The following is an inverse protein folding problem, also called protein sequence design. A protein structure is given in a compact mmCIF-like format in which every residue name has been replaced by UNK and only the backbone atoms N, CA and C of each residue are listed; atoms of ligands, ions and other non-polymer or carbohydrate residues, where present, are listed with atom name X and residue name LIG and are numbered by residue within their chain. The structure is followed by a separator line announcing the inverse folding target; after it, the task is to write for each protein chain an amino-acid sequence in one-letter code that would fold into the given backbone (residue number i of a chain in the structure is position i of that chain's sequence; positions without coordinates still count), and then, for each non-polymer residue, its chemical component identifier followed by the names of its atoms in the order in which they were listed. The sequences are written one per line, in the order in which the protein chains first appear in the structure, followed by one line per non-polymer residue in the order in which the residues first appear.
data_IF_039836034984
#
_entry.id   IF_039836034984
#
_cell.length_a   1.000
_cell.length_b   1.000
_cell.length_c   1.000
_cell.angle_alpha   90.00
_cell.angle_beta   90.00
_cell.angle_gamma   90.00
#
_symmetry.space_group_name_H-M   'P 1'
#
loop_
_entity.id
_entity.type
_entity.pdbx_description
1 polymer ?
#
# COMPACT_ATOMS: atom_id res chain seq x y z
N UNK A 1 -23.62 51.93 12.79
CA UNK A 1 -23.19 50.73 11.92
C UNK A 1 -23.17 51.51 11.04
N UNK A 2 -21.70 51.60 10.39
CA UNK A 2 -21.31 52.82 9.27
C UNK A 2 -21.79 51.68 7.76
N UNK A 3 -22.34 52.59 6.97
CA UNK A 3 -22.63 52.55 5.84
C UNK A 3 -21.56 50.86 4.62
N UNK A 4 -20.19 51.11 5.37
CA UNK A 4 -19.53 50.45 4.94
C UNK A 4 -19.64 49.11 5.16
N UNK A 5 -20.31 48.84 6.38
CA UNK A 5 -20.56 47.25 7.44
C UNK A 5 -22.21 46.78 6.41
N UNK A 6 -22.68 47.48 6.17
CA UNK A 6 -23.92 47.14 5.19
C UNK A 6 -23.81 46.30 3.80
N UNK A 7 -22.80 47.32 3.41
CA UNK A 7 -22.10 46.37 1.79
C UNK A 7 -21.42 45.33 2.17
N UNK A 8 -20.61 45.24 3.37
CA UNK A 8 -19.85 43.91 3.23
C UNK A 8 -20.71 42.54 3.87
N UNK A 9 -21.69 42.88 5.13
CA UNK A 9 -22.78 41.93 4.99
C UNK A 9 -23.46 41.24 3.47
N UNK A 10 -23.71 42.56 2.97
CA UNK A 10 -25.10 42.23 1.28
C UNK A 10 -24.03 41.33 0.54
N UNK A 11 -22.45 41.52 0.63
CA UNK A 11 -21.08 41.03 -0.35
C UNK A 11 -21.06 39.36 0.40
N UNK A 12 -21.15 39.10 1.47
CA UNK A 12 -21.02 37.99 2.53
C UNK A 12 -22.35 37.67 2.81
N UNK A 13 -23.50 37.97 2.20
CA UNK A 13 -24.69 37.10 1.80
C UNK A 13 -25.22 36.56 0.33
N UNK A 14 -24.52 37.55 -0.46
CA UNK A 14 -24.29 37.09 -2.17
C UNK A 14 -23.20 35.78 -2.46
N UNK A 15 -22.16 35.88 -2.17
CA UNK A 15 -21.00 34.91 -1.75
C UNK A 15 -21.35 33.75 -1.29
N UNK A 16 -21.95 33.98 0.05
CA UNK A 16 -23.25 32.67 0.66
C UNK A 16 -24.14 32.00 -0.18
N UNK A 17 -25.30 32.60 -0.79
CA UNK A 17 -25.81 32.11 -1.57
C UNK A 17 -25.76 31.70 -3.04
N UNK A 18 -24.43 32.28 -3.63
CA UNK A 18 -23.81 31.29 -4.49
C UNK A 18 -23.12 30.61 -4.59
N UNK A 19 -22.16 29.86 -3.22
CA UNK A 19 -21.89 28.86 -3.06
C UNK A 19 -23.07 27.82 -2.37
N UNK A 20 -24.28 28.51 -1.79
CA UNK A 20 -25.57 27.54 -1.99
C UNK A 20 -26.27 27.01 -3.10
N UNK A 21 -26.10 27.70 -4.41
CA UNK A 21 -26.43 27.79 -5.24
C UNK A 21 -25.55 26.99 -6.14
N UNK A 22 -24.43 26.75 -5.84
CA UNK A 22 -23.01 26.34 -6.89
C UNK A 22 -22.51 24.98 -6.19
N UNK A 23 -23.03 24.84 -4.74
CA UNK A 23 -22.54 23.90 -3.96
C UNK A 23 -22.53 22.16 -4.95
N UNK A 24 -23.33 21.72 -5.33
CA UNK A 24 -23.31 20.68 -6.27
C UNK A 24 -22.76 20.81 -7.29
N UNK A 25 -22.14 21.80 -7.88
CA UNK A 25 -21.16 22.26 -8.78
C UNK A 25 -19.83 22.14 -8.68
N UNK A 26 -19.13 22.80 -7.20
CA UNK A 26 -18.19 22.88 -6.69
C UNK A 26 -17.89 21.56 -5.92
N UNK A 27 -18.92 20.78 -5.87
CA UNK A 27 -18.41 19.52 -5.15
C UNK A 27 -18.25 18.50 -6.23
N UNK A 28 -18.45 18.75 -7.45
CA UNK A 28 -18.68 17.92 -8.56
C UNK A 28 -17.36 18.06 -9.07
N UNK A 29 -17.10 19.08 -8.92
CA UNK A 29 -15.51 19.69 -9.47
C UNK A 29 -14.54 19.40 -8.44
N UNK A 30 -14.98 19.50 -7.19
CA UNK A 30 -13.60 19.22 -6.58
C UNK A 30 -13.40 17.29 -6.45
N UNK A 31 -14.42 16.53 -6.65
CA UNK A 31 -14.62 15.05 -6.78
C UNK A 31 -13.72 15.14 -8.00
N UNK A 32 -14.00 15.87 -9.05
CA UNK A 32 -13.61 15.71 -10.23
C UNK A 32 -11.92 16.34 -9.91
N UNK A 33 -11.50 16.84 -9.28
CA UNK A 33 -10.06 17.33 -9.43
C UNK A 33 -9.63 16.13 -8.78
N UNK A 34 -10.15 15.90 -7.57
CA UNK A 34 -9.55 15.08 -6.94
C UNK A 34 -9.02 13.43 -6.99
N UNK A 35 -10.40 13.01 -8.32
CA UNK A 35 -10.09 12.26 -9.03
C UNK A 35 -9.09 12.07 -10.04
N UNK A 36 -9.25 13.67 -10.83
CA UNK A 36 -7.92 13.75 -11.86
C UNK A 36 -7.09 13.73 -11.45
N UNK A 37 -6.03 14.62 -10.44
CA UNK A 37 -5.10 14.40 -9.30
C UNK A 37 -4.77 13.11 -8.81
N UNK A 38 -5.71 12.34 -8.20
CA UNK A 38 -5.31 10.89 -8.08
C UNK A 38 -5.18 9.85 -8.92
N UNK A 39 -5.90 10.20 -10.41
CA UNK A 39 -5.40 9.50 -11.90
C UNK A 39 -3.90 9.92 -12.01
N UNK A 40 -4.18 11.40 -12.35
CA UNK A 40 -2.32 11.66 -12.50
C UNK A 40 -1.26 11.55 -11.82
N UNK A 41 -1.69 11.15 -10.69
CA UNK A 41 -0.65 10.59 -9.47
C UNK A 41 -0.42 9.47 -10.20
N UNK A 42 -1.49 8.21 -10.22
CA UNK A 42 -1.66 7.17 -10.10
C UNK A 42 -0.76 7.07 -11.50
N UNK A 43 -1.06 7.46 -12.60
CA UNK A 43 -0.45 7.71 -13.99
C UNK A 43 1.32 8.14 -13.81
N UNK A 44 1.02 8.76 -13.10
CA UNK A 44 2.59 9.58 -12.95
C UNK A 44 3.58 8.37 -12.41
N UNK A 45 2.97 7.55 -11.36
CA UNK A 45 3.61 5.82 -10.39
C UNK A 45 3.91 5.28 -11.20
N UNK A 46 3.01 5.05 -12.33
CA UNK A 46 2.95 3.92 -13.34
C UNK A 46 4.46 4.19 -14.30
N UNK A 47 4.61 5.28 -14.51
CA UNK A 47 5.94 5.59 -15.22
C UNK A 47 7.62 5.40 -14.82
N UNK A 48 7.39 5.09 -14.08
CA UNK A 48 9.09 4.32 -13.21
C UNK A 48 9.15 4.59 -11.94
N UNK A 49 9.59 4.22 -11.03
CA UNK A 49 10.29 4.02 -9.56
C UNK A 49 10.70 4.48 -9.08
N UNK A 50 11.97 5.24 -9.95
CA UNK A 50 12.86 6.29 -9.71
C UNK A 50 11.94 7.85 -9.07
N UNK A 51 11.06 8.29 -10.38
CA UNK A 51 9.82 9.10 -9.58
C UNK A 51 9.35 8.24 -8.36
N UNK A 52 9.00 7.40 -8.20
CA UNK A 52 7.83 7.66 -7.07
C UNK A 52 8.59 7.70 -6.13
N UNK A 53 9.87 7.52 -5.63
CA UNK A 53 10.90 7.68 -4.53
C UNK A 53 10.30 9.17 -4.24
N UNK A 54 9.83 10.23 -4.89
CA UNK A 54 9.57 11.83 -5.14
C UNK A 54 8.63 11.85 -4.23
N UNK A 55 7.56 11.26 -4.98
CA UNK A 55 6.26 10.93 -4.86
C UNK A 55 5.60 10.22 -2.88
N UNK A 56 6.54 9.30 -2.51
CA UNK A 56 6.71 8.69 -1.39
C UNK A 56 7.16 9.90 -0.39
N UNK A 57 7.82 10.64 -0.63
CA UNK A 57 8.80 12.01 0.15
C UNK A 57 7.50 13.04 -0.06
N UNK A 58 6.85 13.17 -0.96
CA UNK A 58 5.90 13.92 -0.70
C UNK A 58 5.04 13.81 0.08
N UNK A 59 4.66 12.60 -0.06
CA UNK A 59 3.54 11.93 0.88
C UNK A 59 4.14 11.83 2.12
N UNK A 60 5.03 11.32 2.41
CA UNK A 60 5.66 11.85 3.80
C UNK A 60 5.51 12.84 4.45
N UNK A 61 5.91 14.07 3.64
CA UNK A 61 5.80 15.17 3.85
C UNK A 61 4.41 15.71 3.94
N UNK A 62 3.28 15.60 3.31
CA UNK A 62 1.98 15.34 3.33
C UNK A 62 1.39 14.92 5.12
N UNK A 63 2.05 14.06 5.09
CA UNK A 63 1.93 13.15 6.58
C UNK A 63 2.52 13.99 7.66
N UNK A 64 3.31 14.37 7.20
CA UNK A 64 4.27 15.21 8.76
C UNK A 64 3.46 16.39 8.88
N UNK A 65 2.43 17.29 7.76
CA UNK A 65 1.90 18.26 7.93
C UNK A 65 0.66 17.98 8.92
N UNK A 66 -0.29 16.48 8.76
CA UNK A 66 -1.10 16.11 9.27
C UNK A 66 -0.87 15.43 10.82
N UNK A 67 0.44 15.08 11.10
CA UNK A 67 0.78 14.97 12.25
C UNK A 67 1.25 16.23 12.79
N UNK A 68 1.83 17.40 12.46
CA UNK A 68 1.58 18.39 13.33
C UNK A 68 0.58 19.31 13.34
N UNK A 69 -0.59 19.15 12.37
CA UNK A 69 -1.90 19.33 12.34
C UNK A 69 -2.23 19.20 13.65
N UNK A 70 -2.54 17.29 13.59
CA UNK A 70 -3.62 17.10 15.08
C UNK A 70 -2.65 17.60 16.53
N UNK A 71 -1.25 17.49 16.54
CA UNK A 71 -0.61 18.17 17.92
C UNK A 71 -0.76 19.59 17.88
N UNK A 72 -0.78 20.45 17.05
CA UNK A 72 -0.95 21.70 17.27
C UNK A 72 -2.45 22.36 16.79
N UNK A 73 -2.82 21.86 16.56
CA UNK A 73 -4.71 22.13 16.61
C UNK A 73 -5.33 21.20 17.91
N UNK A 74 -5.08 20.50 18.48
CA UNK A 74 -5.54 19.30 19.39
C UNK A 74 -6.57 19.28 19.67
N UNK A 75 -7.82 18.41 19.10
CA UNK A 75 -8.90 18.05 19.45
C UNK A 75 -9.41 17.93 21.07
N UNK A 76 -9.19 19.21 21.55
CA UNK A 76 -9.74 19.46 22.58
C UNK A 76 -11.30 19.18 22.76
N UNK A 77 -12.10 18.38 23.17
CA UNK A 77 -13.12 17.99 23.48
C UNK A 77 -14.27 19.39 24.00
N UNK A 78 -13.94 20.38 24.38
CA UNK A 78 -13.80 21.61 24.43
C UNK A 78 -13.98 22.92 23.25
N UNK A 79 -13.78 22.22 21.92
CA UNK A 79 -14.28 23.46 20.49
C UNK A 79 -15.69 22.75 20.41
N UNK A 80 -16.45 22.26 20.75
CA UNK A 80 -18.16 22.57 20.70
C UNK A 80 -18.54 24.34 21.67
N UNK A 81 -17.50 24.16 22.61
CA UNK A 81 -18.16 24.81 23.84
C UNK A 81 -17.91 26.52 23.84
N UNK A 82 -16.53 26.54 22.22
CA UNK A 82 -15.81 27.75 22.14
C UNK A 82 -16.20 28.14 20.72
N UNK A 83 -17.77 27.68 19.93
CA UNK A 83 -17.74 28.16 18.12
C UNK A 83 -18.73 29.22 19.02
N UNK A 84 -18.05 30.38 18.87
CA UNK A 84 -19.24 31.52 18.60
C UNK A 84 -18.16 32.25 17.15
N UNK A 85 -17.95 32.01 17.05
CA UNK A 85 -16.67 33.03 15.60
C UNK A 85 -16.72 32.09 14.19
N UNK A 86 -17.53 32.64 13.45
CA UNK A 86 -17.59 32.21 12.19
C UNK A 86 -16.46 31.90 11.36
N UNK A 87 -15.26 32.33 11.62
CA UNK A 87 -13.62 32.07 11.49
C UNK A 87 -13.50 30.81 11.82
N UNK A 88 -13.69 30.13 12.89
CA UNK A 88 -13.52 28.75 13.74
C UNK A 88 -14.46 27.45 13.10
N UNK A 89 -15.58 28.22 12.72
CA UNK A 89 -15.87 27.07 11.79
C UNK A 89 -15.86 26.85 10.37
N UNK A 90 -15.54 28.13 9.50
CA UNK A 90 -14.65 28.01 8.36
C UNK A 90 -13.14 27.11 8.45
N UNK A 91 -12.27 27.73 9.57
CA UNK A 91 -11.03 26.91 9.43
C UNK A 91 -11.40 25.40 9.96
N UNK A 92 -11.84 24.82 10.34
CA UNK A 92 -12.13 23.19 10.93
C UNK A 92 -13.00 22.72 9.85
N UNK A 93 -14.23 23.28 8.75
CA UNK A 93 -14.65 22.62 7.64
C UNK A 93 -12.97 22.65 6.63
N UNK A 94 -12.72 24.16 5.92
CA UNK A 94 -11.35 23.41 5.35
C UNK A 94 -10.33 22.76 5.49
N UNK A 95 -10.31 22.32 7.04
CA UNK A 95 -9.49 21.33 7.82
C UNK A 95 -9.75 20.03 7.16
N UNK A 96 -10.89 19.98 7.57
CA UNK A 96 -11.63 18.42 7.27
C UNK A 96 -11.56 18.27 6.22
N UNK A 97 -11.79 19.25 5.16
CA UNK A 97 -11.88 18.90 3.91
C UNK A 97 -10.13 18.45 3.26
N UNK A 98 -9.82 19.51 3.73
CA UNK A 98 -7.92 18.88 3.23
C UNK A 98 -7.55 17.78 3.93
N UNK A 99 -8.15 17.77 5.11
CA UNK A 99 -7.97 15.91 5.81
C UNK A 99 -7.83 14.71 4.91
N UNK A 100 -9.43 14.75 4.35
CA UNK A 100 -10.38 13.99 3.63
C UNK A 100 -9.63 13.78 2.24
N UNK A 101 -8.99 15.68 1.45
CA UNK A 101 -8.69 14.94 0.13
C UNK A 101 -6.83 14.61 0.50
N UNK A 102 -6.55 14.38 1.52
CA UNK A 102 -5.32 14.20 1.59
C UNK A 102 -5.33 12.31 1.90
N UNK A 103 -6.27 12.07 2.64
CA UNK A 103 -6.78 10.30 2.57
C UNK A 103 -6.66 9.51 1.85
N UNK A 104 -7.59 10.32 0.78
CA UNK A 104 -8.00 9.97 -0.47
C UNK A 104 -7.22 9.83 -1.51
N UNK A 105 -6.21 10.81 -1.61
CA UNK A 105 -4.67 10.70 -2.53
C UNK A 105 -3.86 9.38 -2.01
N UNK A 106 -3.80 9.68 -0.37
CA UNK A 106 -3.14 8.83 -0.23
C UNK A 106 -3.25 7.03 -0.64
N UNK A 107 -5.21 7.13 -0.46
CA UNK A 107 -5.61 5.54 -0.20
C UNK A 107 -5.39 5.07 -2.09
N UNK A 108 -5.71 6.38 -2.92
CA UNK A 108 -5.50 6.44 -4.75
C UNK A 108 -3.82 5.66 -4.83
N UNK A 109 -3.10 6.32 -4.01
CA UNK A 109 -1.60 6.45 -4.60
C UNK A 109 -1.30 4.81 -3.92
N UNK A 110 -1.64 4.43 -2.74
CA UNK A 110 -1.16 2.98 -2.30
C UNK A 110 -1.93 1.89 -3.28
N UNK A 111 -3.05 2.22 -3.83
CA UNK A 111 -4.10 1.10 -4.72
C UNK A 111 -2.99 -0.15 -5.55
N UNK A 112 -2.56 1.15 -6.77
CA UNK A 112 -1.74 0.59 -7.71
C UNK A 112 -0.22 0.07 -6.85
N UNK A 113 0.05 0.12 -5.99
CA UNK A 113 1.23 -0.56 -5.97
C UNK A 113 0.93 -2.06 -5.09
N UNK A 114 0.03 -1.77 -4.51
CA UNK A 114 -0.57 -3.17 -3.74
C UNK A 114 -1.27 -3.70 -4.83
N UNK A 115 -1.93 -3.43 -5.64
CA UNK A 115 -1.96 -4.23 -6.72
C UNK A 115 -1.46 -5.16 -7.88
N UNK A 116 -0.12 -4.15 -7.92
CA UNK A 116 0.60 -5.31 -8.32
C UNK A 116 1.69 -6.31 -7.53
N UNK A 117 1.71 -5.96 -6.62
CA UNK A 117 1.95 -6.74 -5.60
C UNK A 117 1.48 -7.56 -4.64
N UNK A 118 0.01 -7.68 -4.85
CA UNK A 118 -0.78 -8.79 -4.50
C UNK A 118 -0.85 -9.92 -5.36
N UNK A 119 -1.33 -11.26 -4.96
CA UNK A 119 -1.79 -12.21 -6.26
C UNK A 119 -3.24 -12.18 -5.71
N UNK A 120 -4.01 -12.52 -6.53
CA UNK A 120 -5.87 -11.98 -7.07
C UNK A 120 -6.11 -13.64 -5.75
N UNK A 121 -5.41 -15.03 -6.50
CA UNK A 121 -5.29 -16.29 -5.97
C UNK A 121 -4.92 -16.46 -4.49
N UNK A 122 -4.07 -15.90 -3.92
CA UNK A 122 -3.19 -15.85 -2.52
C UNK A 122 -4.34 -15.26 -1.29
N UNK A 123 -4.23 -15.42 -0.49
CA UNK A 123 -3.93 -14.87 0.96
C UNK A 123 -4.11 -12.96 1.13
N UNK A 124 -3.04 -12.52 0.48
CA UNK A 124 -2.38 -11.54 0.21
C UNK A 124 -3.36 -10.55 -0.61
N UNK A 125 -4.24 -11.34 -1.35
CA UNK A 125 -6.25 -9.93 -1.76
C UNK A 125 -6.42 -9.52 -0.61
N UNK A 126 -6.83 -10.25 0.48
CA UNK A 126 -7.65 -9.40 1.56
C UNK A 126 -7.67 -8.21 1.91
N UNK A 127 -6.11 -7.96 2.12
CA UNK A 127 -5.06 -6.75 2.33
C UNK A 127 -5.25 -5.43 1.20
N UNK A 128 -5.15 -6.12 -0.10
CA UNK A 128 -5.69 -5.19 -1.03
C UNK A 128 -7.09 -4.80 -1.01
N UNK A 129 -8.00 -5.69 -0.99
CA UNK A 129 -9.60 -5.47 -1.04
C UNK A 129 -9.92 -4.72 0.39
N UNK A 130 -9.26 -4.61 1.62
CA UNK A 130 -9.52 -3.63 2.67
C UNK A 130 -9.06 -2.43 1.88
N UNK A 131 -7.99 -2.25 1.32
CA UNK A 131 -7.43 -0.77 0.70
C UNK A 131 -8.21 -0.37 -0.35
N UNK A 132 -8.30 -1.57 -1.21
CA UNK A 132 -9.51 -1.14 -2.31
C UNK A 132 -11.31 -0.61 -1.79
N UNK A 133 -11.61 -1.09 -1.04
CA UNK A 133 -12.74 -1.00 0.01
C UNK A 133 -12.41 0.49 0.12
N UNK A 134 -11.62 0.73 1.10
CA UNK A 134 -11.74 2.20 1.91
C UNK A 134 -11.20 3.21 0.94
N UNK A 135 -10.44 3.11 -0.17
CA UNK A 135 -10.36 4.32 -1.23
C UNK A 135 -11.65 4.58 -1.99
N UNK A 136 -12.31 3.06 -1.57
CA UNK A 136 -13.97 3.73 -2.70
C UNK A 136 -14.63 4.23 -2.08
N UNK A 137 -14.85 4.25 -0.16
CA UNK A 137 -15.58 4.71 0.66
C UNK A 137 -15.13 6.35 0.84
N UNK A 138 -13.75 6.55 0.75
CA UNK A 138 -12.80 7.89 0.83
C UNK A 138 -13.81 8.25 -0.62
N UNK A 139 -13.99 7.81 -1.50
CA UNK A 139 -15.12 8.80 -2.31
C UNK A 139 -16.04 9.65 -1.74
N UNK A 140 -16.97 8.47 -1.17
CA UNK A 140 -18.08 9.06 -0.74
C UNK A 140 -18.37 9.57 0.47
N UNK A 141 -18.19 10.96 0.23
CA UNK A 141 -17.88 11.88 1.36
C UNK A 141 -19.21 11.67 2.57
N UNK A 142 -20.41 11.46 2.34
CA UNK A 142 -21.68 10.85 2.85
C UNK A 142 -20.89 10.08 4.26
N UNK A 143 -20.41 8.73 3.92
CA UNK A 143 -19.59 7.39 4.50
C UNK A 143 -18.75 8.20 5.30
N UNK A 144 -17.76 8.90 5.14
CA UNK A 144 -16.92 9.66 5.71
C UNK A 144 -17.12 10.26 6.76
N UNK A 145 -17.92 11.23 6.36
CA UNK A 145 -18.65 11.86 7.74
C UNK A 145 -19.49 11.49 8.56
N UNK A 146 -20.33 10.16 8.35
CA UNK A 146 -21.17 9.82 9.02
C UNK A 146 -20.79 8.93 9.72
N UNK A 147 -19.70 8.10 9.31
CA UNK A 147 -19.19 6.79 9.84
C UNK A 147 -17.38 7.15 10.35
N UNK A 148 -16.79 8.46 10.13
CA UNK A 148 -15.59 8.42 10.44
C UNK A 148 -15.62 9.50 11.23
N UNK A 149 -16.29 10.52 11.22
CA UNK A 149 -16.97 11.69 11.93
C UNK A 149 -17.67 11.11 12.96
N UNK A 150 -17.88 10.60 13.41
CA UNK A 150 -19.06 10.37 14.29
C UNK A 150 -18.43 9.51 15.49
N UNK A 151 -17.59 8.53 15.17
CA UNK A 151 -17.18 7.37 15.81
C UNK A 151 -15.58 7.23 16.19
N UNK A 152 -14.96 8.00 16.84
CA UNK A 152 -13.20 8.52 17.58
C UNK A 152 -12.55 7.26 16.96
N UNK A 153 -12.92 5.94 17.79
CA UNK A 153 -11.94 4.94 17.76
C UNK A 153 -12.41 4.21 16.34
N UNK A 154 -13.52 4.08 15.50
CA UNK A 154 -12.89 3.57 14.09
C UNK A 154 -12.68 4.08 12.57
N UNK A 155 -12.38 5.48 13.09
CA UNK A 155 -11.24 6.38 12.48
C UNK A 155 -9.94 6.39 12.73
N UNK A 156 -9.41 6.04 13.94
CA UNK A 156 -8.58 5.83 14.54
C UNK A 156 -7.78 4.65 14.10
N UNK A 157 -8.55 3.76 13.91
CA UNK A 157 -8.36 2.60 13.32
C UNK A 157 -7.91 2.20 11.56
N UNK A 158 -9.23 3.20 11.04
CA UNK A 158 -8.34 3.01 9.48
C UNK A 158 -7.54 4.13 9.35
N UNK A 159 -7.37 4.96 10.28
CA UNK A 159 -6.13 5.96 10.25
C UNK A 159 -4.74 5.06 9.93
N UNK A 160 -4.71 4.56 11.15
CA UNK A 160 -3.86 3.52 11.84
C UNK A 160 -3.07 2.27 10.24
N UNK A 161 -4.14 1.80 9.79
CA UNK A 161 -4.63 1.16 8.42
C UNK A 161 -3.65 1.79 7.88
N UNK A 162 -4.03 2.85 7.11
CA UNK A 162 -3.48 3.50 5.95
C UNK A 162 -2.46 3.93 6.25
N UNK A 163 -2.08 4.51 7.27
CA UNK A 163 -0.84 4.73 7.91
C UNK A 163 0.45 3.41 7.72
N UNK A 164 0.12 2.33 8.66
CA UNK A 164 0.78 1.43 8.12
C UNK A 164 0.98 1.07 6.59
N UNK A 165 -0.17 0.96 5.84
CA UNK A 165 0.06 0.59 4.50
C UNK A 165 0.95 1.74 3.64
N UNK A 166 0.96 2.51 4.11
CA UNK A 166 1.67 3.79 3.43
C UNK A 166 3.35 3.21 4.29
N UNK A 167 3.74 2.77 4.98
CA UNK A 167 4.80 2.61 5.39
C UNK A 167 5.50 1.70 5.29
N UNK A 168 4.58 0.63 4.78
CA UNK A 168 5.17 -0.63 4.44
C UNK A 168 5.89 -0.65 2.79
N UNK A 169 5.05 0.25 2.02
CA UNK A 169 5.42 0.99 0.77
C UNK A 169 6.84 1.33 0.79
N UNK A 170 7.02 2.47 1.88
CA UNK A 170 8.00 3.85 1.57
C UNK A 170 9.36 3.40 2.10
N UNK A 171 9.24 2.66 3.61
CA UNK A 171 10.42 1.95 4.34
C UNK A 171 11.43 1.13 3.46
N UNK A 172 10.53 0.55 2.61
CA UNK A 172 11.54 -0.52 1.58
C UNK A 172 12.27 0.18 0.47
N UNK A 173 11.28 1.48 0.08
CA UNK A 173 11.26 2.09 -0.30
C UNK A 173 12.96 2.97 -0.72
N UNK A 174 13.20 3.28 0.62
CA UNK A 174 14.54 4.23 1.27
C UNK A 174 15.24 3.40 1.82
N UNK A 175 14.94 2.29 2.60
CA UNK A 175 16.23 1.80 2.34
C UNK A 175 16.05 0.07 2.02
N UNK A 176 16.19 0.19 0.86
CA UNK A 176 16.16 -0.80 -0.22
C UNK A 176 17.01 -2.66 -0.38
N UNK A 177 17.77 -1.69 0.50
CA UNK A 177 18.95 -3.20 0.79
C UNK A 177 18.71 -3.81 2.49
N UNK A 178 17.38 -3.32 2.78
CA UNK A 178 16.95 -4.08 4.11
C UNK A 178 16.26 -5.18 3.74
N UNK A 179 15.79 -6.26 4.50
CA UNK A 179 15.02 -7.23 4.57
C UNK A 179 13.50 -7.10 4.68
N UNK A 180 12.90 -7.21 4.05
CA UNK A 180 11.32 -6.92 4.02
C UNK A 180 10.70 -7.11 5.20
N UNK A 181 10.84 -7.90 6.02
CA UNK A 181 10.10 -8.08 7.16
C UNK A 181 10.47 -6.81 8.04
N UNK A 182 11.38 -6.72 8.11
CA UNK A 182 12.41 -5.91 9.27
C UNK A 182 11.56 -4.39 8.88
N UNK A 183 11.72 -3.95 7.38
CA UNK A 183 10.87 -2.51 7.16
C UNK A 183 9.39 -2.66 7.32
N UNK A 184 8.86 -4.09 7.26
CA UNK A 184 7.09 -4.20 7.30
C UNK A 184 6.74 -4.23 8.89
N UNK A 185 8.02 -4.69 10.24
CA UNK A 185 7.89 -4.77 11.27
C UNK A 185 8.16 -3.26 11.71
N UNK A 186 9.10 -2.59 11.32
CA UNK A 186 9.34 -0.83 11.34
C UNK A 186 8.05 -0.01 11.04
N UNK A 187 7.69 -0.52 9.99
CA UNK A 187 6.05 -0.03 9.65
C UNK A 187 4.86 -0.11 10.41
N UNK A 188 4.93 -1.06 11.16
CA UNK A 188 3.64 -1.57 12.50
C UNK A 188 3.95 -0.83 13.09
N UNK A 189 5.17 -0.86 14.08
CA UNK A 189 6.27 -0.23 15.11
C UNK A 189 5.92 1.34 14.79
N UNK A 190 6.25 2.11 13.95
CA UNK A 190 6.20 3.16 13.68
C UNK A 190 4.83 3.27 13.43
N UNK A 191 4.15 3.01 12.86
CA UNK A 191 2.61 3.58 12.46
C UNK A 191 1.77 3.23 14.43
N UNK A 192 2.26 2.66 14.82
CA UNK A 192 1.77 2.26 16.30
C UNK A 192 1.87 3.45 17.18
N UNK A 193 3.41 3.60 16.99
CA UNK A 193 3.87 4.98 17.39
C UNK A 193 3.29 6.52 17.21
N UNK A 194 3.03 6.46 16.40
CA UNK A 194 2.17 7.98 16.24
C UNK A 194 0.68 7.98 16.65
N UNK A 195 0.10 6.90 16.08
CA UNK A 195 -1.67 6.27 16.59
C UNK A 195 -1.60 6.76 18.12
N UNK A 196 -0.34 6.25 19.09
CA UNK A 196 -0.60 6.34 20.26
C UNK A 196 -0.57 8.02 20.92
N UNK A 197 1.15 8.69 20.19
CA UNK A 197 0.91 10.08 20.23
C UNK A 197 0.07 10.88 19.99
N UNK A 198 -0.91 10.61 19.08
CA UNK A 198 -1.73 10.89 18.39
C UNK A 198 -2.95 11.33 19.79
N UNK A 199 -3.53 10.22 20.39
CA UNK A 199 -4.17 10.04 21.51
C UNK A 199 -3.72 9.88 22.73
N UNK A 200 -2.35 10.22 23.04
CA UNK A 200 -2.10 10.60 24.34
C UNK A 200 -0.94 11.59 24.14
N UNK A 201 -1.19 12.88 25.18
CA UNK A 201 -0.02 14.05 25.23
C UNK A 201 1.20 13.44 25.71
N UNK A 202 2.17 13.86 24.99
CA UNK A 202 3.20 14.00 25.41
C UNK A 202 3.95 13.96 27.05
N UNK A 203 3.12 14.76 28.02
CA UNK A 203 3.23 14.70 29.10
C UNK A 203 3.18 13.70 30.03
N UNK A 204 2.21 12.93 29.27
CA UNK A 204 1.59 11.74 29.64
C UNK A 204 2.75 10.65 29.51
N UNK A 205 3.20 10.63 28.87
CA UNK A 205 4.09 9.31 27.71
C UNK A 205 4.86 9.31 28.77
N UNK A 206 6.06 9.98 29.68
CA UNK A 206 6.83 10.29 30.81
C UNK A 206 6.73 9.40 31.88
N UNK A 207 5.21 9.23 31.83
CA UNK A 207 4.54 8.04 33.11
C UNK A 207 4.62 6.75 32.75
N UNK A 208 5.22 5.99 34.17
CA UNK A 208 5.33 4.42 33.60
C UNK A 208 4.25 3.60 33.13
N UNK A 209 3.68 3.64 33.41
CA UNK A 209 2.11 3.49 32.91
C UNK A 209 1.79 3.45 31.46
N UNK A 210 2.29 5.04 31.06
CA UNK A 210 1.63 4.81 29.77
C UNK A 210 2.96 4.58 28.61
N UNK A 211 3.91 4.80 29.47
CA UNK A 211 4.90 3.84 28.74
C UNK A 211 5.37 2.10 28.16
N UNK A 212 4.73 1.25 29.09
CA UNK A 212 4.48 0.15 29.25
C UNK A 212 3.27 0.00 28.56
N UNK A 213 1.87 0.66 28.26
CA UNK A 213 1.34 0.84 27.61
C UNK A 213 1.80 0.93 25.80
N UNK A 214 2.25 2.19 26.02
CA UNK A 214 2.94 1.76 24.34
C UNK A 214 3.57 0.67 23.96
N UNK A 215 4.75 0.43 24.51
CA UNK A 215 5.43 -0.45 24.42
C UNK A 215 4.56 -2.16 24.41
N UNK A 216 3.45 -2.13 25.25
CA UNK A 216 2.52 -3.50 24.59
C UNK A 216 1.93 -3.05 23.74
N UNK A 217 1.14 -2.04 23.33
CA UNK A 217 0.63 -1.41 22.00
C UNK A 217 1.29 -2.14 21.25
N UNK A 218 3.07 -1.11 20.67
CA UNK A 218 3.92 -2.02 19.78
C UNK A 218 4.36 -3.11 19.70
N UNK A 219 4.60 -3.93 20.47
CA UNK A 219 5.01 -4.89 20.83
C UNK A 219 3.50 -5.87 19.93
N UNK A 220 2.20 -5.62 20.38
CA UNK A 220 0.98 -5.86 19.88
C UNK A 220 0.96 -6.05 18.20
N UNK A 221 1.14 -4.76 18.19
CA UNK A 221 1.18 -4.63 16.45
C UNK A 221 1.99 -5.66 15.59
N UNK A 222 3.51 -5.19 16.34
CA UNK A 222 4.77 -5.83 15.23
C UNK A 222 4.45 -7.59 15.28
N UNK A 223 3.51 -8.08 17.08
CA UNK A 223 3.54 -9.88 16.76
C UNK A 223 2.11 -9.69 15.53
N UNK A 224 1.40 -9.12 15.57
CA UNK A 224 0.13 -8.83 14.72
C UNK A 224 0.70 -8.81 13.18
N UNK A 225 1.82 -8.09 12.84
CA UNK A 225 2.28 -8.43 11.63
C UNK A 225 3.11 -9.20 11.46
N UNK A 226 3.86 -9.63 11.90
CA UNK A 226 4.77 -11.06 12.16
C UNK A 226 4.09 -12.16 12.09
N UNK A 227 2.80 -12.04 12.76
CA UNK A 227 1.83 -13.36 12.62
C UNK A 227 1.51 -13.26 10.97
N UNK A 228 0.93 -12.30 10.69
CA UNK A 228 -0.40 -11.42 9.24
C UNK A 228 0.74 -11.45 8.00
N UNK A 229 2.09 -11.56 8.17
CA UNK A 229 2.66 -11.73 6.98
C UNK A 229 2.65 -12.11 6.14
N UNK A 230 2.28 -13.08 6.22
CA UNK A 230 2.02 -14.05 4.73
C UNK A 230 0.66 -13.32 4.18
N UNK A 231 -0.34 -12.52 4.36
CA UNK A 231 -1.42 -12.17 4.12
C UNK A 231 -0.93 -10.49 3.73
N UNK A 232 0.28 -10.09 3.69
CA UNK A 232 0.56 -9.17 3.63
C UNK A 232 1.69 -8.70 2.39
N UNK A 233 1.37 -8.10 1.26
CA UNK A 233 2.02 -8.56 0.00
C UNK A 233 2.88 -7.03 0.65
N UNK A 234 4.31 -7.66 -0.26
CA UNK A 234 6.11 -7.24 0.03
C UNK A 234 6.12 -5.97 -0.79
N UNK A 235 5.26 -5.15 -0.73
CA UNK A 235 4.92 -4.06 -1.26
C UNK A 235 6.58 -2.98 -1.38
N UNK A 236 7.39 -2.72 -2.43
CA UNK A 236 6.83 -2.18 -3.46
C UNK A 236 7.41 -3.43 -4.37
N UNK A 237 7.82 -5.11 -4.11
CA UNK A 237 8.17 -5.73 -5.07
C UNK A 237 7.21 -6.54 -5.68
N UNK A 238 7.40 -7.07 -7.10
CA UNK A 238 6.08 -7.66 -7.52
C UNK A 238 7.01 -8.33 -8.86
N UNK A 239 6.58 -9.52 -9.40
CA UNK A 239 6.90 -10.30 -10.34
C UNK A 239 6.18 -9.27 -12.01
N UNK A 240 7.08 -9.03 -12.27
CA UNK A 240 6.92 -8.30 -13.67
C UNK A 240 6.94 -9.12 -15.15
N UNK A 241 7.50 -10.27 -15.44
CA UNK A 241 7.32 -11.13 -16.13
C UNK A 241 8.08 -12.82 -15.69
N UNK A 242 7.09 -13.63 -16.22
CA UNK A 242 7.40 -14.65 -15.06
C UNK A 242 7.59 -15.84 -17.12
N UNK A 243 8.47 -16.55 -17.44
CA UNK A 243 8.45 -17.61 -18.37
C UNK A 243 8.62 -18.88 -17.68
N UNK A 244 8.38 -19.70 -18.19
CA UNK A 244 8.75 -21.43 -18.07
C UNK A 244 9.30 -21.83 -19.34
N UNK A 245 10.12 -22.77 -19.09
CA UNK A 245 10.95 -23.41 -20.61
C UNK A 245 11.05 -24.72 -20.28
N UNK A 246 11.16 -25.73 -21.02
CA UNK A 246 11.99 -27.19 -21.32
C UNK A 246 13.43 -26.79 -21.38
N UNK A 247 14.14 -25.73 -22.28
CA UNK A 247 15.59 -25.53 -22.05
C UNK A 247 16.42 -24.34 -21.72
N UNK A 248 17.14 -23.82 -21.36
CA UNK A 248 18.05 -23.03 -21.64
C UNK A 248 18.57 -22.34 -22.26
N UNK A 249 19.10 -21.64 -23.40
CA UNK A 249 20.02 -21.21 -24.58
C UNK A 249 21.25 -20.84 -23.60
N UNK A 250 22.85 -21.09 -24.33
CA UNK A 250 23.67 -20.89 -23.47
C UNK A 250 23.86 -19.67 -22.85
N UNK A 251 23.33 -18.36 -23.68
CA UNK A 251 23.22 -17.07 -22.75
C UNK A 251 21.87 -17.07 -21.67
N UNK A 252 21.75 -18.10 -21.28
CA UNK A 252 20.56 -18.40 -19.89
C UNK A 252 19.46 -17.50 -20.04
N UNK A 253 18.88 -17.60 -21.25
CA UNK A 253 17.53 -17.18 -21.86
C UNK A 253 17.06 -18.47 -21.96
N UNK A 254 15.15 -18.15 -21.65
CA UNK A 254 14.43 -19.52 -21.94
C UNK A 254 14.74 -19.49 -23.77
N UNK A 255 14.38 -20.84 -24.55
CA UNK A 255 14.16 -21.29 -25.83
C UNK A 255 12.82 -20.58 -25.72
N UNK A 256 11.94 -20.85 -24.94
CA UNK A 256 10.55 -20.79 -25.54
C UNK A 256 9.83 -20.20 -24.20
N UNK A 257 8.90 -18.86 -24.30
CA UNK A 257 7.58 -17.82 -23.15
C UNK A 257 6.58 -19.00 -23.80
N UNK A 258 6.46 -20.09 -22.48
CA UNK A 258 5.29 -20.56 -22.47
C UNK A 258 4.33 -20.65 -21.35
N UNK A 259 2.91 -20.76 -21.70
CA UNK A 259 1.62 -20.28 -20.93
C UNK A 259 1.27 -21.85 -20.79
N UNK A 260 1.46 -23.09 -21.94
CA UNK A 260 1.16 -24.19 -22.15
C UNK A 260 2.01 -24.92 -22.89
N UNK A 261 2.71 -26.42 -21.32
CA UNK A 261 3.99 -26.95 -22.15
C UNK A 261 3.37 -28.16 -22.46
N UNK A 262 3.67 -28.79 -23.39
CA UNK A 262 3.33 -30.73 -24.10
C UNK A 262 4.31 -31.15 -23.06
N UNK A 263 3.36 -32.37 -22.16
CA UNK A 263 4.10 -33.18 -21.39
C UNK A 263 5.47 -33.78 -21.82
N UNK A 264 5.13 -34.41 -22.92
CA UNK A 264 6.75 -35.26 -23.99
C UNK A 264 8.07 -34.23 -24.46
N UNK A 265 8.23 -32.72 -23.87
CA UNK A 265 8.53 -31.66 -23.41
C UNK A 265 9.97 -31.77 -22.12
N UNK A 266 8.95 -32.23 -21.23
CA UNK A 266 9.45 -31.98 -19.99
C UNK A 266 10.24 -33.25 -19.29
N UNK A 267 11.89 -32.76 -19.49
CA UNK A 267 12.89 -33.22 -18.58
C UNK A 267 13.51 -32.98 -17.47
N UNK A 268 13.50 -31.50 -18.07
CA UNK A 268 13.44 -30.78 -17.07
C UNK A 268 12.64 -29.15 -17.02
N UNK A 269 12.48 -28.59 -16.10
CA UNK A 269 11.62 -27.30 -16.24
C UNK A 269 12.22 -25.98 -15.79
N UNK A 270 12.52 -25.11 -16.53
CA UNK A 270 13.52 -23.70 -15.97
C UNK A 270 12.54 -22.95 -15.86
N UNK A 271 12.26 -22.27 -14.82
CA UNK A 271 11.76 -20.80 -14.66
C UNK A 271 12.85 -19.56 -14.78
N UNK A 272 12.39 -18.67 -15.21
CA UNK A 272 12.72 -17.38 -15.49
C UNK A 272 11.43 -16.27 -15.29
N UNK A 273 12.29 -15.73 -13.61
CA UNK A 273 10.85 -14.56 -13.13
C UNK A 273 11.88 -13.28 -13.18
N UNK A 274 11.65 -12.28 -13.80
CA UNK A 274 11.47 -11.00 -13.68
C UNK A 274 11.19 -9.85 -12.39
N UNK A 275 12.18 -10.31 -11.14
CA UNK A 275 11.19 -9.71 -10.18
C UNK A 275 11.80 -8.09 -9.86
N UNK A 276 10.75 -6.96 -9.76
CA UNK A 276 11.12 -5.56 -9.91
C UNK A 276 11.56 -5.76 -8.34
N UNK A 277 12.82 -5.18 -8.10
CA UNK A 277 13.23 -4.87 -6.17
C UNK A 277 13.76 -3.59 -6.54
N UNK A 278 12.88 -2.49 -5.90
CA UNK A 278 12.97 -1.43 -6.27
C UNK A 278 14.12 -0.64 -5.70
N UNK A 279 15.30 -0.37 -5.65
CA UNK A 279 16.34 -0.15 -4.88
C UNK A 279 17.05 -1.31 -4.42
N UNK A 280 17.54 -2.40 -4.43
CA UNK A 280 18.49 -3.22 -3.85
C UNK A 280 17.91 -4.35 -3.83
N UNK A 281 19.22 -5.43 -3.61
CA UNK A 281 18.73 -6.83 -2.96
C UNK A 281 18.97 -7.62 -2.09
N UNK A 282 18.12 -6.49 -1.45
CA UNK A 282 17.94 -6.57 0.31
C UNK A 282 17.76 -8.23 0.90
N UNK A 283 16.26 -8.38 0.06
CA UNK A 283 16.14 -9.69 0.44
C UNK A 283 16.04 -11.09 -0.90
N UNK A 284 16.06 -12.57 0.31
CA UNK A 284 16.65 -13.66 -0.51
C UNK A 284 15.17 -14.13 -1.52
N UNK A 285 15.53 -14.37 -2.51
CA UNK A 285 14.36 -14.22 -3.20
C UNK A 285 14.10 -16.06 -3.41
N UNK A 286 12.86 -17.22 -3.17
CA UNK A 286 12.92 -18.47 -3.51
C UNK A 286 11.51 -18.58 -4.33
N UNK A 287 12.08 -19.60 -5.32
CA UNK A 287 11.28 -20.18 -6.13
C UNK A 287 10.11 -21.20 -5.50
N UNK A 288 9.46 -21.26 -5.69
CA UNK A 288 8.05 -22.52 -4.85
C UNK A 288 7.42 -22.84 -6.00
N UNK A 289 7.34 -24.29 -6.55
CA UNK A 289 7.17 -24.75 -7.48
C UNK A 289 5.83 -25.62 -6.94
N UNK A 290 4.56 -25.69 -7.69
CA UNK A 290 3.21 -25.97 -7.20
C UNK A 290 2.68 -26.62 -8.30
N UNK A 291 2.21 -28.20 -7.89
CA UNK A 291 1.33 -28.37 -8.96
C UNK A 291 -0.20 -28.39 -8.52
N UNK A 292 -1.00 -28.26 -9.25
CA UNK A 292 -2.09 -28.87 -8.78
C UNK A 292 -2.62 -27.92 -7.16
N UNK A 293 -1.60 -26.75 -6.85
CA UNK A 293 -1.58 -26.12 -5.58
C UNK A 293 -0.60 -26.60 -4.53
N UNK A 294 -0.18 -27.90 -4.76
CA UNK A 294 0.66 -28.92 -4.08
C UNK A 294 1.99 -28.22 -4.37
N UNK A 295 2.74 -28.22 -2.94
CA UNK A 295 4.16 -28.21 -3.32
C UNK A 295 5.03 -29.20 -3.76
N UNK A 296 5.64 -28.85 -4.56
CA UNK A 296 6.87 -29.78 -5.31
C UNK A 296 8.25 -29.58 -5.02
N UNK A 297 8.89 -28.77 -5.10
CA UNK A 297 9.63 -27.85 -5.10
C UNK A 297 10.02 -26.84 -4.07
N UNK A 298 10.98 -26.64 -3.03
CA UNK A 298 10.90 -24.91 -2.51
C UNK A 298 12.54 -24.90 -2.99
N UNK A 299 12.93 -24.01 -3.29
CA UNK A 299 14.90 -23.78 -3.70
C UNK A 299 14.80 -21.97 -3.55
N UNK A 300 16.10 -21.56 -3.32
CA UNK A 300 16.74 -20.22 -3.42
C UNK A 300 16.87 -20.30 -4.99
N UNK A 301 16.35 -19.32 -5.37
CA UNK A 301 16.64 -18.50 -6.80
C UNK A 301 17.88 -18.42 -6.99
N UNK A 302 18.67 -18.63 -8.45
CA UNK A 302 20.06 -18.41 -8.50
C UNK A 302 19.58 -16.59 -9.27
N UNK A 303 20.69 -15.35 -9.03
CA UNK A 303 20.52 -14.49 -10.07
C UNK A 303 21.14 -15.17 -11.29
N UNK A 304 19.83 -14.35 -12.92
CA UNK A 304 20.47 -14.49 -14.12
C UNK A 304 21.22 -13.22 -14.32
N UNK A 305 22.43 -13.36 -15.35
CA UNK A 305 22.73 -12.28 -15.91
C UNK A 305 22.10 -11.75 -16.73
N UNK A 306 22.15 -10.06 -16.56
CA UNK A 306 21.34 -9.18 -18.19
C UNK A 306 19.94 -8.89 -17.57
N UNK A 307 19.58 -8.62 -15.97
CA UNK A 307 18.22 -8.38 -15.67
C UNK A 307 17.65 -7.06 -16.25
N UNK A 308 16.79 -6.56 -16.48
CA UNK A 308 16.01 -5.40 -16.83
C UNK A 308 16.01 -3.89 -16.14
N UNK A 309 16.78 -2.95 -16.58
CA UNK A 309 16.48 -2.17 -15.24
C UNK A 309 15.93 -1.72 -14.03
N UNK A 310 16.11 -2.11 -12.61
CA UNK A 310 15.32 -1.68 -11.55
C UNK A 310 14.90 -3.25 -11.42
N UNK A 311 14.58 -3.79 -11.77
CA UNK A 311 14.59 -5.56 -11.68
C UNK A 311 15.76 -6.60 -11.70
N UNK A 312 15.68 -7.37 -10.66
CA UNK A 312 16.41 -8.62 -10.64
C UNK A 312 15.52 -9.90 -11.59
N UNK A 313 16.50 -10.82 -11.99
CA UNK A 313 16.11 -11.67 -12.71
C UNK A 313 17.05 -13.20 -11.88
N UNK A 314 15.71 -13.75 -11.47
CA UNK A 314 15.68 -14.84 -11.06
C UNK A 314 15.67 -16.08 -11.76
N UNK A 315 16.70 -17.20 -11.58
CA UNK A 315 16.34 -18.43 -12.23
C UNK A 315 16.07 -19.88 -11.19
N UNK A 316 15.22 -20.30 -11.31
CA UNK A 316 15.51 -22.10 -10.86
C UNK A 316 15.09 -23.12 -11.62
N UNK A 317 15.56 -24.33 -11.61
CA UNK A 317 15.35 -25.10 -12.15
C UNK A 317 14.70 -26.67 -11.38
N UNK A 318 13.70 -26.78 -12.01
CA UNK A 318 12.73 -28.31 -11.22
C UNK A 318 13.08 -29.54 -12.04
N UNK A 319 14.05 -30.47 -11.01
CA UNK A 319 14.95 -31.46 -11.80
C UNK A 319 13.98 -32.30 -12.24
N UNK A 320 14.23 -33.78 -12.63
CA UNK A 320 13.28 -34.77 -12.88
C UNK A 320 12.92 -35.13 -11.95
N UNK A 321 13.80 -35.62 -11.18
CA UNK A 321 13.29 -36.64 -9.53
C UNK A 321 12.17 -35.69 -8.56
N UNK A 322 12.10 -34.59 -8.81
CA UNK A 322 10.97 -33.86 -7.95
C UNK A 322 10.09 -33.89 -9.14
N UNK A 323 9.87 -34.39 -10.22
CA UNK A 323 8.63 -33.89 -11.09
C UNK A 323 7.85 -35.33 -10.82
N UNK A 324 6.38 -35.13 -10.62
CA UNK A 324 5.36 -35.95 -10.13
C UNK A 324 5.00 -36.55 -11.57
N UNK A 325 4.85 -38.15 -11.59
CA UNK A 325 3.94 -38.67 -12.69
C UNK A 325 3.12 -38.21 -13.57
N UNK A 326 2.37 -37.86 -12.79
CA UNK A 326 1.10 -36.86 -13.47
C UNK A 326 1.56 -35.98 -13.41
N UNK A 327 1.78 -35.27 -14.81
CA UNK A 327 2.76 -34.00 -15.11
C UNK A 327 1.66 -33.13 -15.51
N UNK A 328 0.73 -33.19 -15.99
CA UNK A 328 -0.73 -33.02 -16.45
C UNK A 328 -1.34 -31.93 -15.71
N UNK A 329 -2.35 -30.71 -16.45
CA UNK A 329 -2.85 -30.34 -15.59
C UNK A 329 -1.99 -28.88 -14.83
N UNK A 330 -2.37 -27.97 -14.14
CA UNK A 330 -1.96 -26.70 -13.82
C UNK A 330 -0.78 -26.32 -12.94
N UNK A 331 0.14 -25.61 -12.74
CA UNK A 331 0.98 -25.90 -12.42
C UNK A 331 1.64 -23.97 -12.09
N UNK A 332 1.89 -23.95 -11.07
CA UNK A 332 2.54 -22.42 -10.36
C UNK A 332 3.74 -22.11 -10.18
N UNK A 333 3.84 -21.27 -10.18
CA UNK A 333 5.75 -20.81 -9.75
C UNK A 333 5.41 -19.62 -8.55
N UNK A 334 5.33 -19.92 -7.72
CA UNK A 334 5.46 -18.66 -6.77
C UNK A 334 6.57 -17.95 -6.29
N UNK A 335 6.56 -16.56 -6.44
CA UNK A 335 7.91 -16.43 -5.91
C UNK A 335 7.93 -15.55 -4.55
N UNK A 336 8.42 -15.83 -3.06
CA UNK A 336 8.36 -15.94 -2.42
C UNK A 336 9.86 -15.54 -1.79
N UNK A 337 9.82 -14.24 -0.51
CA UNK A 337 10.48 -13.86 0.37
C UNK A 337 11.32 -14.98 1.38
N UNK A 338 12.62 -14.95 1.62
CA UNK A 338 12.75 -15.65 2.90
C UNK A 338 11.68 -16.14 4.13
N UNK A 339 10.86 -14.74 4.23
CA UNK A 339 10.15 -15.00 5.61
C UNK A 339 8.21 -15.18 5.19
N UNK A 340 8.62 -15.99 3.62
CA UNK A 340 6.94 -16.52 3.25
C UNK A 340 6.06 -15.03 2.80
N UNK A 341 6.61 -14.31 2.51
CA UNK A 341 5.74 -13.07 1.73
C UNK A 341 5.54 -13.71 0.67
N UNK A 342 4.35 -13.84 0.14
CA UNK A 342 4.32 -14.32 -1.51
C UNK A 342 4.63 -12.99 -2.31
N UNK A 343 5.51 -12.70 -3.46
CA UNK A 343 5.71 -11.65 -4.25
C UNK A 343 5.18 -11.41 -4.92
N UNK A 344 4.52 -12.41 -5.67
CA UNK A 344 3.51 -12.94 -7.77
C UNK A 344 3.76 -14.88 -7.73
N UNK A 345 2.68 -14.69 -8.32
CA UNK A 345 2.55 -16.02 -8.96
C UNK A 345 2.32 -15.86 -10.79
N UNK A 346 3.15 -16.99 -11.06
CA UNK A 346 3.15 -17.45 -12.28
C UNK A 346 2.57 -18.95 -12.65
N UNK A 347 1.49 -18.28 -13.53
CA UNK A 347 0.94 -19.83 -13.49
C UNK A 347 1.09 -20.32 -15.13
N UNK A 348 0.87 -21.73 -15.51
CA UNK A 348 1.28 -22.28 -16.91
C UNK A 348 0.27 -23.55 -16.48
N UNK A 349 0.04 -24.16 -18.12
CA UNK A 349 -0.45 -25.39 -17.83
C UNK A 349 0.38 -26.63 -18.78
N UNK A 350 0.13 -27.37 -18.16
CA UNK A 350 0.98 -29.30 -18.54
C UNK A 350 0.04 -29.63 -19.48
N UNK A 351 -0.10 -29.83 -20.80
CA UNK A 351 -0.99 -30.39 -21.78
C UNK A 351 -0.48 -31.42 -22.09
N UNK A 352 -1.27 -32.64 -22.41
CA UNK A 352 -1.05 -33.73 -22.88
C UNK A 352 -0.41 -33.56 -24.35
#
# INVERSE_FOLDING_TARGET
MSVGDIATVKRFAKIRAFFAKHGHLLWWLHSAYAMTFGAFVMMYAAEGYDRARWMVVLLCAGWLVIVLFFRHFGQGRGQKDKVTDAKSKLRFYVMTTALKNLYQSMLFFLVPFYWKAATLDADNRFFLYLLGLLALLSTVDVVFDQVLMRYKAPASVVYLFILFACLNLVLPAIFPDTRTLVTLLAAAALATVVFFTMHVPFKNLLKPAWFFALMAAVGAAVFTAYAGRRGIPPVPMYVSVGAVGPTLLPDGRLSMHVSALHESLITEMHALTDVVTPGGRGDNLLHVWRHRGLEVQRGASEPAADPPPGSVRLRSTLRSFHIPSDRTGPWSIDVVTEDDQLVGRVEFEVIQ
#
